data_IF_270911874356
#
_entry.id   IF_270911874356
#
_cell.length_a   1.000
_cell.length_b   1.000
_cell.length_c   1.000
_cell.angle_alpha   90.00
_cell.angle_beta   90.00
_cell.angle_gamma   90.00
#
_symmetry.space_group_name_H-M   'P 1'
#
loop_
_entity.id
_entity.type
_entity.pdbx_description
1 polymer ?
#
# COMPACT_ATOMS: atom_id res chain seq x y z
N UNK A 1 11.42 13.83 -18.21
CA UNK A 1 11.47 12.69 -18.30
C UNK A 1 10.19 12.71 -18.18
N UNK A 2 10.44 10.97 -18.51
CA UNK A 2 8.52 10.09 -18.86
C UNK A 2 9.17 9.09 -17.61
N UNK A 3 8.26 9.37 -16.56
CA UNK A 3 7.56 8.43 -15.69
C UNK A 3 6.76 7.29 -15.79
N UNK A 4 6.87 6.50 -15.35
CA UNK A 4 5.94 4.99 -16.13
C UNK A 4 4.24 5.73 -16.29
N UNK A 5 3.95 6.29 -15.24
CA UNK A 5 2.40 6.87 -15.07
C UNK A 5 2.28 7.82 -16.21
N UNK A 6 2.98 8.58 -16.90
CA UNK A 6 3.21 9.26 -17.72
C UNK A 6 3.29 8.74 -19.25
N UNK A 7 3.82 7.47 -19.49
CA UNK A 7 4.20 6.74 -20.22
C UNK A 7 2.81 5.77 -20.77
N UNK A 8 1.90 5.22 -19.59
CA UNK A 8 1.05 4.62 -19.26
C UNK A 8 -0.55 5.54 -19.96
N UNK A 9 -0.53 6.92 -19.22
CA UNK A 9 -1.20 7.28 -19.94
C UNK A 9 -1.21 8.73 -21.61
N UNK A 10 0.19 8.06 -22.13
CA UNK A 10 -0.10 8.87 -23.33
C UNK A 10 -0.14 7.44 -24.46
N UNK A 11 -0.42 6.43 -23.71
CA UNK A 11 -0.73 5.10 -24.44
C UNK A 11 -2.26 5.27 -23.91
N UNK A 12 -3.39 5.58 -22.60
CA UNK A 12 -4.52 4.93 -22.16
C UNK A 12 -4.62 6.36 -22.15
N UNK A 13 -5.60 7.11 -22.50
CA UNK A 13 -6.40 8.26 -21.85
C UNK A 13 -7.15 7.89 -20.64
N UNK A 14 -7.10 7.00 -19.76
CA UNK A 14 -7.75 6.79 -18.94
C UNK A 14 -7.04 5.71 -17.85
N UNK A 15 -7.19 5.89 -16.76
CA UNK A 15 -6.42 4.57 -16.43
C UNK A 15 -7.54 4.47 -14.95
N UNK A 16 -7.58 2.77 -14.86
CA UNK A 16 -8.79 2.85 -13.93
C UNK A 16 -7.67 2.10 -12.28
N UNK A 17 -8.02 2.93 -11.37
CA UNK A 17 -8.18 2.53 -9.74
C UNK A 17 -8.61 1.38 -9.28
N UNK A 18 -8.05 0.10 -8.44
CA UNK A 18 -8.71 -0.59 -8.22
C UNK A 18 -9.50 -0.29 -7.03
N UNK A 19 -10.00 -1.69 -6.64
CA UNK A 19 -11.21 -1.05 -5.75
C UNK A 19 -10.67 -1.38 -3.47
N UNK A 20 -11.15 -0.99 -3.01
CA UNK A 20 -10.97 -1.24 -1.43
C UNK A 20 -10.79 -2.52 -1.39
N UNK A 21 -9.22 -2.81 -0.99
CA UNK A 21 -8.55 -3.79 -0.09
C UNK A 21 -9.05 -4.33 1.08
N UNK A 22 -9.53 -3.55 2.13
CA UNK A 22 -10.34 -3.65 3.28
C UNK A 22 -11.28 -4.68 3.52
N UNK A 23 -12.32 -4.46 2.47
CA UNK A 23 -13.41 -5.08 1.76
C UNK A 23 -12.82 -6.51 1.17
N UNK A 24 -12.40 -6.56 0.42
CA UNK A 24 -11.66 -7.85 -0.27
C UNK A 24 -11.03 -8.82 1.05
N UNK A 25 -10.45 -8.14 2.22
CA UNK A 25 -9.83 -8.86 3.29
C UNK A 25 -10.66 -9.45 4.36
N UNK A 26 -11.67 -8.42 4.52
CA UNK A 26 -12.90 -9.00 5.18
C UNK A 26 -13.41 -9.73 4.94
N UNK A 27 -13.10 -10.03 3.24
CA UNK A 27 -14.32 -11.65 2.61
C UNK A 27 -13.46 -12.52 2.73
N UNK A 28 -12.01 -12.21 3.26
CA UNK A 28 -11.19 -13.47 3.24
C UNK A 28 -11.42 -14.04 4.60
N UNK A 29 -12.07 -13.26 5.55
CA UNK A 29 -11.68 -13.46 6.63
C UNK A 29 -11.15 -12.91 8.20
N UNK A 30 -10.76 -11.29 7.34
CA UNK A 30 -10.33 -10.76 8.35
C UNK A 30 -11.53 -10.18 9.37
N UNK A 31 -11.37 -10.50 10.88
CA UNK A 31 -11.45 -9.97 12.56
C UNK A 31 -11.61 -8.82 12.26
N UNK A 32 -12.51 -8.35 12.91
CA UNK A 32 -12.69 -6.81 13.47
C UNK A 32 -11.65 -6.75 14.80
N UNK A 33 -10.49 -5.77 14.50
CA UNK A 33 -9.73 -5.22 15.19
C UNK A 33 -8.22 -6.37 14.81
N UNK A 34 -8.35 -6.99 14.15
CA UNK A 34 -7.03 -7.41 13.43
C UNK A 34 -6.73 -6.15 12.93
N UNK A 35 -5.01 -6.67 12.46
CA UNK A 35 -4.45 -5.34 11.54
C UNK A 35 -4.68 -5.77 10.30
N UNK A 36 -5.04 -4.93 8.94
CA UNK A 36 -4.92 -5.63 7.92
C UNK A 36 -3.29 -6.11 6.95
N UNK A 37 -2.60 -4.96 7.55
CA UNK A 37 -1.51 -4.88 7.17
C UNK A 37 0.00 -6.23 7.46
N UNK A 38 -0.44 -6.54 8.67
CA UNK A 38 0.19 -8.02 9.17
C UNK A 38 0.05 -9.24 8.24
N UNK A 39 -1.19 -9.37 7.62
CA UNK A 39 -1.22 -9.87 6.91
C UNK A 39 -0.77 -10.39 5.64
N UNK A 40 0.35 -9.13 5.25
CA UNK A 40 1.61 -8.54 4.28
C UNK A 40 2.41 -9.91 4.63
N UNK A 41 2.28 -10.63 5.94
CA UNK A 41 3.42 -11.61 6.63
C UNK A 41 2.74 -12.88 6.81
N UNK A 42 1.49 -12.61 7.49
CA UNK A 42 0.97 -14.06 8.41
C UNK A 42 0.14 -14.56 6.93
N UNK A 43 -0.62 -13.75 6.04
CA UNK A 43 -1.19 -14.78 4.98
C UNK A 43 -0.64 -13.94 3.79
N UNK A 44 0.46 -13.80 3.54
CA UNK A 44 0.76 -13.32 1.84
C UNK A 44 0.37 -13.26 0.68
N UNK A 45 -0.04 -15.21 0.28
CA UNK A 45 -1.06 -15.44 -0.59
C UNK A 45 -2.57 -14.82 -0.54
N UNK A 46 -2.96 -14.64 0.54
CA UNK A 46 -4.22 -14.33 0.17
C UNK A 46 -4.15 -12.67 -0.17
N UNK A 47 -3.09 -11.70 0.28
CA UNK A 47 -3.54 -10.70 -0.12
C UNK A 47 -3.19 -10.50 -2.00
N UNK A 48 -2.00 -11.46 -2.18
CA UNK A 48 -1.20 -11.79 -3.42
C UNK A 48 -2.91 -11.97 -4.22
N UNK A 49 -3.31 -13.12 -4.09
CA UNK A 49 -4.79 -13.19 -4.76
C UNK A 49 -5.37 -12.30 -5.03
N UNK A 50 -6.01 -11.26 -3.94
CA UNK A 50 -6.60 -10.03 -4.01
C UNK A 50 -6.01 -9.08 -5.05
N UNK A 51 -4.67 -8.92 -5.10
CA UNK A 51 -3.72 -8.00 -6.30
C UNK A 51 -4.03 -8.43 -7.09
N UNK A 52 -4.26 -10.06 -7.60
CA UNK A 52 -4.62 -10.80 -9.03
C UNK A 52 -5.75 -10.69 -9.43
N UNK A 53 -6.92 -10.26 -8.38
CA UNK A 53 -8.11 -10.40 -8.95
C UNK A 53 -8.29 -8.87 -9.51
N UNK A 54 -7.70 -7.75 -8.56
CA UNK A 54 -8.28 -6.35 -9.54
C UNK A 54 -7.71 -6.44 -10.81
N UNK A 55 -5.96 -6.92 -11.16
CA UNK A 55 -5.61 -7.03 -12.10
C UNK A 55 -6.39 -7.74 -12.73
N UNK A 56 -6.83 -8.86 -12.79
CA UNK A 56 -7.75 -9.93 -13.94
C UNK A 56 -9.02 -8.95 -14.09
N UNK A 57 -9.52 -7.92 -13.30
CA UNK A 57 -11.03 -7.35 -13.39
C UNK A 57 -10.66 -5.89 -14.02
N UNK A 58 -9.13 -5.96 -14.56
CA UNK A 58 -8.67 -5.13 -15.23
C UNK A 58 -8.60 -3.58 -14.79
N UNK A 59 -7.89 -3.87 -13.37
CA UNK A 59 -7.20 -2.28 -12.74
C UNK A 59 -6.00 -2.08 -13.60
N UNK A 60 -5.73 -0.88 -13.82
CA UNK A 60 -4.32 -0.36 -14.33
C UNK A 60 -3.67 -0.34 -13.11
N UNK A 61 -3.97 0.21 -12.31
CA UNK A 61 -3.53 0.54 -11.19
C UNK A 61 -3.96 -0.22 -9.95
N UNK A 62 -3.12 -1.20 -9.24
CA UNK A 62 -3.19 -1.18 -7.88
C UNK A 62 -2.70 -1.07 -6.71
N UNK A 63 -2.90 -0.86 -5.51
CA UNK A 63 -2.63 -0.02 -4.07
C UNK A 63 -2.47 -0.95 -3.74
N UNK A 64 -1.33 -0.98 -2.60
CA UNK A 64 -0.81 -2.22 -1.92
C UNK A 64 -1.44 -1.89 -0.66
N UNK A 65 -1.78 -3.16 -0.18
CA UNK A 65 -2.17 -3.24 1.06
C UNK A 65 -1.37 -2.69 2.64
N UNK A 66 -0.84 -1.46 2.59
CA UNK A 66 -0.22 -0.40 3.59
C UNK A 66 -0.86 0.55 3.69
N UNK A 67 -2.40 1.08 3.90
CA UNK A 67 -2.89 1.88 3.89
C UNK A 67 -2.48 2.71 5.18
N UNK A 68 -2.57 1.41 6.46
CA UNK A 68 -2.24 1.78 7.50
C UNK A 68 -0.95 1.66 8.22
N UNK A 69 0.25 1.37 7.10
CA UNK A 69 1.42 1.05 7.86
C UNK A 69 2.65 2.15 8.62
N UNK A 70 2.24 2.94 8.61
CA UNK A 70 3.33 3.68 9.45
C UNK A 70 3.53 3.43 10.72
N UNK A 71 4.56 3.85 11.70
CA UNK A 71 4.82 3.60 12.49
C UNK A 71 3.89 3.49 13.53
N UNK A 72 3.67 4.68 13.63
CA UNK A 72 2.44 5.30 14.56
C UNK A 72 1.13 4.26 14.81
N UNK A 73 0.33 4.10 13.47
CA UNK A 73 -0.53 3.19 13.48
C UNK A 73 -0.30 1.47 13.56
N UNK A 74 0.79 1.01 12.76
CA UNK A 74 0.85 -0.07 13.70
C UNK A 74 1.46 0.10 15.22
N UNK A 75 1.51 0.63 16.35
CA UNK A 75 1.66 0.53 17.17
C UNK A 75 0.33 0.20 17.91
N UNK A 76 -0.62 1.06 17.45
CA UNK A 76 -1.80 0.53 18.21
C UNK A 76 -2.15 -0.82 17.83
N UNK A 77 -1.62 -1.91 16.99
CA UNK A 77 -1.16 -3.34 17.31
C UNK A 77 -0.23 -4.01 18.17
N UNK A 78 1.24 -3.14 18.84
CA UNK A 78 2.18 -3.80 18.94
C UNK A 78 3.36 -3.68 18.19
N UNK A 79 2.82 -3.00 17.12
CA UNK A 79 3.61 -3.73 15.73
C UNK A 79 4.62 -2.45 14.70
N UNK A 80 4.90 -1.18 15.27
CA UNK A 80 5.82 -0.25 15.44
C UNK A 80 6.60 -0.49 14.56
N UNK A 81 7.86 -1.38 15.50
CA UNK A 81 9.23 -1.84 15.18
C UNK A 81 9.03 -2.73 13.90
N UNK A 82 8.18 -3.58 13.20
CA UNK A 82 7.73 -4.01 12.37
C UNK A 82 7.22 -3.21 10.92
N UNK A 83 7.44 -2.12 10.96
CA UNK A 83 6.96 -1.22 10.24
C UNK A 83 7.87 -1.54 8.73
N UNK A 84 8.58 -1.48 9.03
CA UNK A 84 9.62 -1.68 7.46
C UNK A 84 9.53 -3.13 6.19
N UNK A 85 9.31 -4.30 7.52
CA UNK A 85 9.34 -5.46 7.04
C UNK A 85 7.68 -5.54 6.73
N UNK A 86 6.95 -4.88 7.13
CA UNK A 86 5.13 -5.13 6.69
C UNK A 86 5.15 -4.22 5.17
N UNK A 87 5.90 -3.07 5.04
CA UNK A 87 5.48 -2.19 3.77
C UNK A 87 5.94 -2.74 2.72
N UNK A 88 7.77 -3.52 3.44
CA UNK A 88 8.29 -3.54 2.29
C UNK A 88 7.47 -5.11 1.27
N UNK A 89 6.75 -6.23 2.34
CA UNK A 89 6.45 -7.15 1.93
C UNK A 89 5.20 -6.90 1.24
N UNK A 90 4.00 -5.55 1.94
CA UNK A 90 2.56 -5.46 0.88
C UNK A 90 3.41 -5.06 -0.48
N UNK A 91 4.41 -4.01 -0.68
CA UNK A 91 5.00 -3.63 -1.93
C UNK A 91 5.41 -4.75 -2.75
N UNK A 92 5.93 -6.18 -2.38
CA UNK A 92 6.47 -7.14 -2.95
C UNK A 92 5.25 -7.84 -3.15
N UNK A 93 3.87 -8.20 -2.44
CA UNK A 93 3.15 -9.02 -2.64
C UNK A 93 2.18 -8.26 -4.09
N UNK A 94 2.56 -7.15 -4.59
CA UNK A 94 1.51 -6.27 -5.46
C UNK A 94 2.68 -6.32 -6.82
N UNK A 95 4.13 -6.34 -6.61
CA UNK A 95 4.68 -6.71 -7.26
C UNK A 95 4.63 -8.44 -8.33
N UNK A 96 4.93 -9.28 -7.38
CA UNK A 96 4.41 -10.41 -7.19
C UNK A 96 3.23 -10.60 -8.38
N UNK A 97 1.95 -9.96 -7.74
CA UNK A 97 0.71 -10.36 -8.47
C UNK A 97 1.21 -10.04 -9.79
N UNK A 98 1.43 -8.36 -10.15
CA UNK A 98 1.63 -7.63 -11.35
C UNK A 98 2.29 -8.96 -12.14
N UNK A 99 3.64 -9.58 -12.00
CA UNK A 99 3.96 -10.37 -13.13
C UNK A 99 3.45 -11.98 -13.12
N UNK A 100 3.08 -12.29 -11.86
CA UNK A 100 2.02 -13.49 -12.09
C UNK A 100 0.79 -13.33 -13.34
N UNK A 101 0.01 -11.91 -12.95
CA UNK A 101 -0.75 -11.40 -14.41
C UNK A 101 -0.44 -11.60 -15.94
N UNK A 102 1.26 -11.44 -16.31
CA UNK A 102 1.47 -10.67 -17.01
C UNK A 102 1.57 -9.61 -17.37
N UNK A 103 1.31 -8.47 -16.30
CA UNK A 103 0.99 -7.26 -16.18
C UNK A 103 2.35 -6.25 -16.75
N UNK A 104 3.14 -6.78 -16.08
CA UNK A 104 4.43 -5.96 -16.79
C UNK A 104 4.44 -5.10 -17.29
N UNK A 105 4.49 -3.83 -16.89
CA UNK A 105 4.69 -2.05 -18.24
C UNK A 105 2.78 -2.00 -18.57
N UNK A 106 2.09 -2.57 -18.32
CA UNK A 106 0.86 -2.61 -18.56
C UNK A 106 -0.26 -2.13 -17.07
N UNK A 107 0.32 -2.70 -16.27
CA UNK A 107 0.42 -2.04 -14.97
C UNK A 107 0.86 -1.27 -14.13
N UNK A 108 0.63 -0.26 -13.39
CA UNK A 108 1.05 0.33 -12.24
C UNK A 108 0.87 -0.24 -10.28
N UNK A 109 1.99 -0.29 -9.75
CA UNK A 109 1.37 -0.47 -8.66
C UNK A 109 2.07 1.02 -7.46
N UNK A 110 0.73 1.16 -6.86
CA UNK A 110 0.91 2.89 -6.09
C UNK A 110 0.92 2.18 -4.55
N UNK A 111 2.37 2.48 -3.47
CA UNK A 111 2.52 2.27 -2.26
C UNK A 111 0.96 3.19 -1.69
N UNK A 112 0.39 2.65 -1.35
CA UNK A 112 -0.97 3.10 -0.56
C UNK A 112 -0.45 3.85 1.08
N UNK A 113 -0.52 5.01 1.22
CA UNK A 113 -0.30 5.73 2.52
C UNK A 113 -1.09 6.30 3.20
N UNK A 114 -1.70 5.68 4.49
CA UNK A 114 -3.14 6.58 4.81
C UNK A 114 -2.81 7.62 5.81
N UNK A 115 -3.31 7.97 6.76
CA UNK A 115 -2.67 9.10 7.98
C UNK A 115 -2.24 8.60 9.09
N UNK A 116 -1.49 8.99 10.09
CA UNK A 116 -1.32 8.86 11.08
C UNK A 116 -2.32 8.23 12.33
N UNK A 117 -3.34 9.27 12.25
CA UNK A 117 -4.45 9.38 12.73
C UNK A 117 -3.72 10.88 13.91
N UNK A 118 -2.38 11.14 13.82
CA UNK A 118 -2.68 11.80 15.04
C UNK A 118 -2.79 13.61 14.94
N UNK A 119 -2.78 14.67 15.05
CA UNK A 119 -3.23 16.00 15.04
C UNK A 119 -2.08 16.58 15.22
N UNK A 120 -1.85 17.71 14.32
CA UNK A 120 -0.32 18.50 14.51
C UNK A 120 -0.91 19.37 15.58
N UNK A 121 0.45 19.71 16.24
CA UNK A 121 0.26 20.99 17.33
C UNK A 121 -0.34 22.59 16.55
N UNK A 122 -1.01 22.62 17.18
CA UNK A 122 -1.48 22.56 18.46
C UNK A 122 -3.00 22.38 18.95
N UNK A 123 -2.89 21.54 17.53
CA UNK A 123 -4.76 20.97 18.52
C UNK A 123 -4.47 19.31 18.52
N UNK A 124 -3.08 18.72 18.55
CA UNK A 124 -3.02 17.43 18.97
C UNK A 124 -1.19 17.66 19.43
N UNK A 125 -1.06 16.46 19.48
CA UNK A 125 0.79 16.28 20.11
C UNK A 125 2.09 16.19 19.25
N UNK A 126 1.20 15.82 17.68
CA UNK A 126 2.52 15.65 16.80
C UNK A 126 3.19 16.97 16.49
N UNK A 127 4.33 16.59 16.02
CA UNK A 127 5.36 17.90 15.56
C UNK A 127 5.57 17.77 13.98
N UNK A 128 5.59 18.73 13.33
CA UNK A 128 5.93 18.18 11.69
C UNK A 128 6.93 17.33 11.73
N UNK A 129 7.91 17.57 12.34
CA UNK A 129 9.34 16.40 12.10
C UNK A 129 8.41 15.12 12.25
N UNK A 130 7.87 15.14 13.35
CA UNK A 130 7.87 13.64 13.76
C UNK A 130 6.95 12.86 12.79
N UNK A 131 6.04 13.90 12.21
CA UNK A 131 5.16 13.04 11.02
C UNK A 131 5.93 12.55 9.81
N UNK A 132 6.61 13.95 8.85
CA UNK A 132 7.96 13.16 8.22
C UNK A 132 8.56 12.05 8.53
N UNK A 133 9.21 12.06 9.92
CA UNK A 133 10.04 11.03 10.33
C UNK A 133 9.24 9.61 9.94
N UNK A 134 7.76 8.84 10.62
CA UNK A 134 6.69 8.52 10.56
C UNK A 134 6.37 8.11 9.04
N UNK A 135 6.42 8.75 7.97
CA UNK A 135 6.24 8.76 6.72
C UNK A 135 7.42 8.37 6.00
N UNK A 136 8.22 8.94 6.33
CA UNK A 136 9.80 8.14 5.92
C UNK A 136 9.86 6.84 5.75
N UNK A 137 10.03 6.19 6.85
CA UNK A 137 9.84 4.89 7.24
C UNK A 137 8.71 3.96 6.74
N UNK A 138 7.86 4.34 6.20
CA UNK A 138 6.77 3.72 5.45
C UNK A 138 7.07 3.96 4.22
N UNK A 139 8.04 5.24 3.47
CA UNK A 139 7.86 5.20 2.35
C UNK A 139 9.08 4.53 1.26
N UNK A 140 10.20 4.70 2.53
CA UNK A 140 11.17 4.36 1.80
C UNK A 140 11.45 2.43 1.34
N UNK A 141 10.68 2.30 3.02
CA UNK A 141 10.28 0.48 2.52
C UNK A 141 9.16 0.20 1.50
N UNK A 142 8.62 0.86 1.18
CA UNK A 142 7.57 1.27 0.05
C UNK A 142 8.46 0.68 -1.23
N UNK A 143 9.56 2.15 -1.39
CA UNK A 143 10.56 2.25 -2.42
C UNK A 143 11.34 1.06 -2.80
N UNK A 144 11.93 0.60 -1.43
CA UNK A 144 12.82 -0.30 -1.59
C UNK A 144 11.85 -1.82 -2.07
N UNK A 145 10.52 -2.08 -1.85
CA UNK A 145 9.72 -2.80 -2.43
C UNK A 145 9.39 -2.74 -4.06
N UNK A 146 9.74 -1.86 -4.00
CA UNK A 146 9.55 -1.62 -5.75
C UNK A 146 8.02 -1.21 -6.56
N UNK A 147 7.54 -0.45 -5.32
CA UNK A 147 6.60 0.02 -5.51
C UNK A 147 7.08 1.64 -6.98
N UNK A 148 5.84 1.91 -7.96
CA UNK A 148 6.32 2.34 -9.36
C UNK A 148 6.05 4.03 -8.41
N UNK A 149 4.99 4.37 -7.51
CA UNK A 149 4.34 5.48 -7.31
C UNK A 149 4.39 5.42 -5.49
N UNK A 150 4.40 6.55 -5.07
CA UNK A 150 3.54 6.94 -3.92
C UNK A 150 1.52 7.28 -3.99
N UNK A 151 0.56 7.10 -3.17
CA UNK A 151 -0.58 7.68 -3.08
C UNK A 151 -0.78 7.83 -1.90
N UNK A 152 -0.49 9.07 -1.51
CA UNK A 152 -1.11 9.68 0.00
C UNK A 152 -2.35 9.69 0.21
N UNK A 153 -3.33 8.68 0.84
CA UNK A 153 -4.80 8.80 0.96
C UNK A 153 -5.24 8.91 2.62
N UNK A 154 -6.12 9.63 3.00
CA UNK A 154 -7.27 9.72 2.42
C UNK A 154 -7.64 11.64 2.39
#
# INVERSE_FOLDING_TARGET
>A
MNNKLSLLLAEKTLLVVDGAMGTMLQSAGLGVGECPELWNIDRPDTVRQIHEAYLNAGADVILTNTFGGSPKKLALFGLAQRAVAINRAGAQLAVQARKACGKEGSALIFGSVGPTGELLQPLGTATLQSLIDQFAVQIEALVEGGVDAIIVET
#
